data_IF_594667351597
#
_entry.id   IF_594667351597
#
_cell.length_a   1.000
_cell.length_b   1.000
_cell.length_c   1.000
_cell.angle_alpha   90.00
_cell.angle_beta   90.00
_cell.angle_gamma   90.00
#
_symmetry.space_group_name_H-M   'P 1'
#
loop_
_entity.id
_entity.type
_entity.pdbx_description
1 polymer ?
#
# COMPACT_ATOMS: atom_id res chain seq x y z
N UNK A 1 3.93 3.01 15.17
CA UNK A 1 2.72 3.42 13.70
C UNK A 1 2.97 4.58 13.31
N UNK A 2 3.49 4.31 12.74
CA UNK A 2 2.84 6.05 11.07
C UNK A 2 1.66 6.60 10.40
N UNK A 3 1.71 7.50 10.94
CA UNK A 3 0.21 7.92 9.92
C UNK A 3 0.88 8.60 8.99
N UNK A 4 0.05 8.55 8.14
CA UNK A 4 0.42 8.88 6.48
C UNK A 4 -0.88 9.31 5.71
N UNK A 5 -1.05 10.76 4.99
CA UNK A 5 -2.25 10.80 4.10
C UNK A 5 -1.76 10.30 2.70
N UNK A 6 -3.19 9.28 2.41
CA UNK A 6 -3.21 8.71 1.11
C UNK A 6 -2.31 7.64 0.98
N UNK A 7 -1.71 7.26 1.98
CA UNK A 7 -0.83 6.05 1.80
C UNK A 7 -1.18 4.53 2.45
N UNK A 8 -0.86 3.68 1.46
CA UNK A 8 -1.28 1.88 2.18
C UNK A 8 -0.25 1.11 1.99
N UNK A 9 0.28 0.79 2.85
CA UNK A 9 0.83 -0.65 2.70
C UNK A 9 0.48 -1.57 2.52
N UNK A 10 0.75 -2.21 1.21
CA UNK A 10 0.15 -3.38 0.99
C UNK A 10 1.46 -4.65 1.16
N UNK A 11 0.49 -6.10 1.64
CA UNK A 11 1.84 -7.28 1.67
C UNK A 11 1.86 -7.23 0.59
N UNK A 12 3.50 -7.76 0.46
CA UNK A 12 4.36 -7.76 -0.68
C UNK A 12 5.00 -7.05 -1.13
N UNK A 13 4.61 -5.44 -1.27
CA UNK A 13 5.07 -4.22 -1.74
C UNK A 13 6.28 -3.76 -0.86
N UNK A 14 6.83 -2.85 -1.73
CA UNK A 14 7.91 -2.29 -1.10
C UNK A 14 7.64 -0.42 -0.93
N UNK A 15 7.55 0.29 0.03
CA UNK A 15 7.45 1.46 0.27
C UNK A 15 8.32 2.13 0.86
N UNK A 16 8.67 3.23 -0.10
CA UNK A 16 9.83 4.16 0.19
C UNK A 16 9.64 5.41 0.86
N UNK A 17 10.08 5.43 2.02
CA UNK A 17 9.83 6.65 2.97
C UNK A 17 10.77 7.31 2.92
N UNK A 18 10.84 8.64 3.11
CA UNK A 18 11.62 9.89 3.78
C UNK A 18 11.40 10.36 4.79
N UNK A 19 11.86 10.60 6.11
CA UNK A 19 11.72 10.27 7.31
C UNK A 19 12.37 11.90 8.16
N UNK A 20 11.66 12.65 8.43
CA UNK A 20 12.22 14.59 8.59
C UNK A 20 11.45 14.72 9.59
N UNK A 21 10.36 14.74 10.17
CA UNK A 21 10.07 14.97 11.31
C UNK A 21 10.49 14.24 12.82
N UNK A 22 10.68 14.95 13.63
CA UNK A 22 11.46 14.55 14.99
C UNK A 22 11.11 13.54 15.80
N UNK A 23 9.47 13.44 15.49
CA UNK A 23 9.20 12.36 16.13
C UNK A 23 9.22 10.69 15.56
N UNK A 24 8.72 11.22 14.50
CA UNK A 24 9.20 9.75 13.34
C UNK A 24 10.42 9.41 13.25
N UNK A 25 11.64 10.56 13.16
CA UNK A 25 13.02 9.88 13.39
C UNK A 25 13.08 8.66 14.47
N UNK A 26 12.69 9.51 15.95
CA UNK A 26 12.85 8.85 17.08
C UNK A 26 12.13 7.61 16.65
N UNK A 27 10.78 7.47 16.51
CA UNK A 27 10.54 6.05 15.86
C UNK A 27 11.11 5.31 15.09
N UNK A 28 12.18 5.45 14.28
CA UNK A 28 12.78 5.02 13.23
C UNK A 28 13.94 4.82 14.20
N UNK A 29 14.47 5.19 14.52
CA UNK A 29 15.77 4.75 15.48
C UNK A 29 14.73 3.78 16.64
N UNK A 30 13.67 3.73 17.19
CA UNK A 30 13.46 2.55 17.92
C UNK A 30 13.25 1.41 17.04
N UNK A 31 12.52 1.59 16.02
CA UNK A 31 12.35 0.35 14.73
C UNK A 31 13.12 -0.17 14.96
N UNK A 32 14.70 0.13 14.44
CA UNK A 32 15.43 -0.48 13.96
C UNK A 32 16.64 -1.41 15.00
N UNK A 33 16.40 -0.53 16.51
CA UNK A 33 16.92 -1.52 17.84
C UNK A 33 15.70 -2.58 17.85
N UNK A 34 14.55 -2.19 17.78
CA UNK A 34 13.97 -3.65 17.52
C UNK A 34 13.80 -4.81 16.99
N UNK A 35 13.57 -6.32 17.00
CA UNK A 35 14.21 -7.37 16.51
C UNK A 35 13.19 -8.01 15.41
N UNK A 36 12.67 -7.63 15.65
CA UNK A 36 11.20 -7.52 13.99
C UNK A 36 11.89 -6.11 12.71
N UNK A 37 11.96 -5.16 13.43
CA UNK A 37 12.38 -4.17 12.48
C UNK A 37 10.54 -3.39 11.93
N UNK A 38 9.99 -3.53 12.85
CA UNK A 38 8.65 -3.64 12.50
C UNK A 38 7.77 -2.37 12.45
N UNK A 39 7.61 -1.91 10.85
CA UNK A 39 6.30 -0.49 11.13
C UNK A 39 4.85 -1.06 10.82
N UNK A 40 4.17 -0.19 11.11
CA UNK A 40 2.73 -0.01 11.00
C UNK A 40 2.45 0.97 10.04
N UNK A 41 1.96 0.99 8.67
CA UNK A 41 1.51 2.47 8.09
C UNK A 41 0.08 2.71 8.16
N UNK A 42 -0.24 3.41 9.02
CA UNK A 42 -2.08 3.90 8.66
C UNK A 42 -2.35 5.07 8.22
N UNK A 43 -3.46 5.09 7.44
CA UNK A 43 -3.54 6.28 7.16
C UNK A 43 -4.55 6.97 7.53
N UNK A 44 -4.49 8.13 7.48
CA UNK A 44 -5.41 8.96 8.37
C UNK A 44 -6.83 9.47 7.79
N UNK A 45 -7.35 9.59 8.53
CA UNK A 45 -9.09 9.97 8.11
C UNK A 45 -9.08 11.76 7.80
N UNK A 46 -9.76 12.09 6.77
CA UNK A 46 -10.09 13.26 7.05
C UNK A 46 -10.23 14.39 7.59
N UNK A 47 -9.62 15.43 7.70
CA UNK A 47 -9.95 16.16 8.71
C UNK A 47 -8.92 16.29 9.84
N UNK A 48 -7.59 15.54 9.41
CA UNK A 48 -6.34 15.10 10.67
C UNK A 48 -5.95 16.86 10.48
N UNK A 49 -5.85 17.69 9.00
CA UNK A 49 -5.05 18.55 9.13
C UNK A 49 -5.25 19.60 10.23
N UNK A 50 -6.28 19.93 10.90
CA UNK A 50 -6.88 20.69 12.40
C UNK A 50 -5.82 20.54 13.30
N UNK A 51 -5.08 18.73 13.52
CA UNK A 51 -4.35 18.37 14.30
C UNK A 51 -3.19 17.54 14.17
N UNK A 52 -2.57 18.01 13.54
CA UNK A 52 -1.83 17.21 12.48
C UNK A 52 -0.53 16.74 13.05
N UNK A 53 -0.20 17.86 14.21
CA UNK A 53 0.92 17.37 15.24
C UNK A 53 0.49 17.00 16.83
N UNK A 54 -0.92 16.94 16.66
CA UNK A 54 -1.53 15.92 18.13
C UNK A 54 -1.61 14.13 17.39
N UNK A 55 -2.96 13.59 17.74
CA UNK A 55 -3.23 12.15 17.31
C UNK A 55 -4.12 12.55 16.35
N UNK A 56 -4.28 12.51 15.11
CA UNK A 56 -5.19 13.20 14.11
C UNK A 56 -5.44 10.98 14.64
N UNK A 57 -7.46 11.03 14.23
CA UNK A 57 -7.77 9.75 13.52
C UNK A 57 -7.23 9.14 12.41
N UNK A 58 -6.95 7.88 12.33
CA UNK A 58 -6.59 6.93 11.50
C UNK A 58 -7.62 5.29 11.32
N UNK A 59 -7.24 5.39 9.92
CA UNK A 59 -8.51 4.27 9.71
C UNK A 59 -7.91 2.88 10.37
N UNK A 60 -8.47 2.16 11.00
CA UNK A 60 -8.75 0.65 12.09
C UNK A 60 -8.11 -0.12 11.32
N UNK A 61 -7.81 -0.23 9.85
CA UNK A 61 -6.91 -1.39 9.10
C UNK A 61 -5.46 -0.84 8.23
N UNK A 62 -4.73 -1.15 8.86
CA UNK A 62 -3.08 -0.91 8.10
C UNK A 62 -2.45 -1.88 7.75
N UNK A 63 -1.15 -1.59 7.34
CA UNK A 63 -0.25 -2.48 6.43
C UNK A 63 0.72 -2.66 7.66
N UNK A 64 1.63 -3.28 8.16
CA UNK A 64 2.72 -3.83 9.01
C UNK A 64 3.61 -4.24 7.93
N UNK A 65 5.15 -3.51 7.81
CA UNK A 65 6.05 -4.29 7.47
C UNK A 65 7.11 -4.12 8.11
N UNK A 66 8.19 -4.33 7.13
CA UNK A 66 9.43 -4.64 8.18
C UNK A 66 10.85 -3.64 7.64
N UNK A 67 11.23 -3.14 8.66
CA UNK A 67 12.15 -2.19 7.16
C UNK A 67 13.40 -2.88 7.08
N UNK A 68 13.42 -2.90 5.48
CA UNK A 68 14.51 -3.65 4.78
C UNK A 68 15.99 -3.44 4.26
N UNK A 69 15.45 -1.88 4.30
CA UNK A 69 17.03 -1.48 3.96
C UNK A 69 16.42 0.46 5.18
N UNK A 70 17.44 0.84 5.41
CA UNK A 70 17.76 2.22 6.09
C UNK A 70 18.88 3.03 5.68
N UNK A 71 18.92 4.39 5.53
CA UNK A 71 20.16 5.30 5.60
C UNK A 71 19.68 6.31 6.18
N UNK A 72 20.66 6.65 6.83
CA UNK A 72 20.95 8.12 8.24
C UNK A 72 21.57 8.80 7.30
N UNK A 73 21.02 10.22 6.90
CA UNK A 73 21.10 11.15 5.91
C UNK A 73 22.18 11.78 6.94
N UNK A 74 23.13 12.88 6.50
CA UNK A 74 24.20 13.54 6.77
C UNK A 74 23.58 14.48 8.22
N UNK A 75 22.30 15.00 8.21
CA UNK A 75 21.41 16.12 8.79
C UNK A 75 20.26 15.66 9.65
N UNK A 76 20.51 13.87 9.90
CA UNK A 76 19.77 13.33 10.98
C UNK A 76 18.18 12.31 10.25
N UNK A 77 18.04 12.87 9.38
CA UNK A 77 16.90 12.07 8.51
C UNK A 77 17.32 10.76 7.91
N UNK A 78 15.82 9.89 7.94
CA UNK A 78 16.24 8.64 7.00
C UNK A 78 15.36 8.54 5.95
N UNK A 79 15.75 7.95 4.97
CA UNK A 79 15.40 7.17 3.75
C UNK A 79 15.11 5.54 4.25
N UNK A 80 14.23 5.29 4.02
CA UNK A 80 13.33 3.70 4.29
C UNK A 80 12.83 3.06 3.59
N UNK A 81 13.18 1.98 3.00
CA UNK A 81 12.64 0.75 1.84
C UNK A 81 11.89 -0.17 3.38
N UNK A 82 10.42 0.00 3.10
CA UNK A 82 9.38 -0.77 4.33
C UNK A 82 8.89 -2.10 3.29
N UNK A 83 9.36 -3.20 3.61
CA UNK A 83 8.48 -4.67 2.89
C UNK A 83 7.41 -4.56 3.76
N UNK A 84 5.90 -4.60 3.19
CA UNK A 84 4.31 -5.08 3.57
C UNK A 84 4.46 -6.43 4.24
N UNK A 85 4.25 -7.32 4.80
CA UNK A 85 4.00 -8.32 5.79
C UNK A 85 2.96 -8.80 5.61
N UNK A 86 1.74 -7.99 6.18
CA UNK A 86 0.62 -8.75 7.01
C UNK A 86 -0.10 -6.85 6.91
N UNK A 87 -1.74 -7.61 6.66
CA UNK A 87 -2.89 -6.63 7.10
C UNK A 87 -2.59 -6.40 8.46
N UNK A 88 -3.35 -5.58 9.71
CA UNK A 88 -3.41 -5.50 10.93
C UNK A 88 -4.90 -4.53 11.18
N UNK A 89 -5.39 -4.94 11.81
CA UNK A 89 -6.11 -3.95 12.65
C UNK A 89 -6.09 -3.35 14.11
N UNK A 90 -6.03 -2.06 14.00
CA UNK A 90 -5.69 -1.49 15.72
C UNK A 90 -6.75 -1.97 16.38
N UNK A 91 -6.29 -2.41 17.74
CA UNK A 91 -7.34 -2.75 19.02
C UNK A 91 -7.43 -1.74 19.98
N UNK A 92 -5.71 -0.83 19.88
CA UNK A 92 -5.22 0.22 20.90
C UNK A 92 -4.36 0.46 20.94
N UNK A 93 -4.38 1.83 21.08
CA UNK A 93 -3.23 2.85 20.98
C UNK A 93 -2.55 2.53 22.95
N UNK A 94 -1.33 2.44 22.64
CA UNK A 94 -0.59 2.65 24.00
C UNK A 94 -0.41 3.95 24.63
N UNK A 95 -0.30 4.26 26.11
CA UNK A 95 0.06 5.38 26.72
C UNK A 95 1.30 6.47 26.48
N UNK A 96 0.91 7.70 26.67
CA UNK A 96 1.35 8.31 25.82
C UNK A 96 3.45 8.96 26.17
N UNK A 97 4.03 7.86 26.26
CA UNK A 97 5.40 8.14 26.95
C UNK A 97 6.00 8.29 25.86
N UNK A 98 6.07 8.31 24.51
CA UNK A 98 6.93 8.63 23.53
C UNK A 98 6.34 9.70 22.79
N UNK A 99 7.24 10.22 21.68
CA UNK A 99 6.50 11.12 20.96
C UNK A 99 6.12 10.45 19.65
N UNK A 100 5.86 9.38 19.64
CA UNK A 100 5.38 8.87 18.16
C UNK A 100 4.15 7.42 18.61
N UNK A 101 3.22 7.11 18.14
CA UNK A 101 1.83 6.26 18.66
C UNK A 101 2.93 4.90 18.85
N UNK A 102 2.72 3.97 19.70
CA UNK A 102 3.15 2.95 19.75
C UNK A 102 1.18 1.90 19.56
N UNK A 103 1.16 0.90 19.62
CA UNK A 103 -0.18 0.16 19.36
C UNK A 103 -0.23 -1.29 19.26
N UNK A 104 -1.02 -1.88 20.38
CA UNK A 104 -1.68 -3.05 19.81
C UNK A 104 -2.21 -3.34 18.29
N UNK A 105 -2.08 -4.15 17.65
CA UNK A 105 -3.03 -5.16 16.24
C UNK A 105 -3.13 -6.13 15.92
N UNK A 106 -4.08 -7.00 15.74
CA UNK A 106 -4.55 -8.12 15.67
C UNK A 106 -4.24 -7.78 13.98
N UNK A 107 -3.67 -9.09 13.72
CA UNK A 107 -3.20 -9.64 12.24
C UNK A 107 -4.96 -10.04 11.67
N UNK A 108 -4.98 -9.87 10.41
CA UNK A 108 -5.81 -9.92 9.34
C UNK A 108 -5.27 -10.79 8.34
N UNK A 109 -5.61 -12.20 8.55
CA UNK A 109 -5.45 -12.92 7.45
C UNK A 109 -6.52 -12.97 5.87
N UNK A 110 -6.32 -12.74 4.87
CA UNK A 110 -6.98 -13.53 3.73
C UNK A 110 -7.70 -14.40 3.60
N UNK A 111 -8.82 -14.21 3.40
CA UNK A 111 -9.71 -15.26 3.70
C UNK A 111 -10.28 -15.72 2.01
N UNK A 112 -10.12 -16.94 1.48
CA UNK A 112 -10.68 -17.51 0.33
C UNK A 112 -9.57 -17.12 -1.07
N UNK A 113 -9.10 -18.28 -1.42
CA UNK A 113 -7.75 -18.29 -2.19
C UNK A 113 -8.20 -19.86 -2.94
N UNK A 114 -9.10 -19.97 -3.79
CA UNK A 114 -9.49 -21.16 -4.48
C UNK A 114 -8.68 -21.05 -6.04
N UNK A 115 -7.32 -22.23 -6.10
CA UNK A 115 -6.53 -22.19 -6.99
C UNK A 115 -7.43 -22.18 -8.54
N UNK A 116 -7.04 -21.08 -9.50
CA UNK A 116 -7.82 -21.28 -10.26
C UNK A 116 -9.22 -20.38 -10.90
N UNK A 117 -9.03 -19.76 -9.97
CA UNK A 117 -10.04 -18.58 -9.73
C UNK A 117 -10.36 -17.67 -11.47
N UNK A 118 -11.28 -17.77 -11.99
CA UNK A 118 -11.48 -16.75 -13.25
C UNK A 118 -11.34 -15.89 -13.38
N UNK A 119 -11.55 -15.15 -12.06
CA UNK A 119 -11.37 -13.09 -11.59
C UNK A 119 -9.58 -12.94 -12.06
N UNK A 120 -8.94 -14.16 -11.31
CA UNK A 120 -7.55 -13.84 -11.54
C UNK A 120 -6.81 -13.67 -13.24
N UNK A 121 -7.54 -14.95 -13.88
CA UNK A 121 -7.18 -14.73 -15.28
C UNK A 121 -7.64 -13.63 -15.97
N UNK A 122 -8.39 -13.75 -15.55
CA UNK A 122 -9.62 -12.09 -15.78
C UNK A 122 -8.66 -10.52 -15.77
N UNK A 123 -8.30 -10.83 -14.47
CA UNK A 123 -7.39 -9.75 -14.36
C UNK A 123 -6.33 -9.20 -14.83
N UNK A 124 -5.30 -10.95 -15.28
CA UNK A 124 -4.22 -10.96 -15.86
C UNK A 124 -4.31 -10.29 -17.11
N UNK A 125 -5.18 -10.67 -17.69
CA UNK A 125 -5.61 -10.31 -19.40
C UNK A 125 -5.84 -9.30 -19.16
N UNK A 126 -6.61 -8.46 -18.52
CA UNK A 126 -6.73 -6.88 -18.31
C UNK A 126 -5.48 -6.35 -18.06
N UNK A 127 -4.63 -6.60 -17.26
CA UNK A 127 -3.39 -6.48 -17.12
C UNK A 127 -2.53 -5.87 -18.12
N UNK A 128 -2.60 -7.23 -19.10
CA UNK A 128 -1.80 -7.66 -20.17
C UNK A 128 -1.96 -6.53 -21.04
N UNK A 129 -3.44 -6.49 -21.48
CA UNK A 129 -4.09 -5.35 -22.46
C UNK A 129 -3.83 -4.46 -22.17
N UNK A 130 -3.91 -3.81 -21.16
CA UNK A 130 -3.26 -2.36 -21.08
C UNK A 130 -1.92 -2.24 -20.84
N UNK A 131 -1.13 -3.13 -20.42
CA UNK A 131 0.12 -3.43 -20.67
C UNK A 131 0.70 -2.89 -22.36
N UNK A 132 0.23 -3.76 -23.16
CA UNK A 132 0.44 -4.06 -24.65
C UNK A 132 0.10 -2.24 -25.24
N UNK A 133 -1.07 -1.88 -24.58
CA UNK A 133 -1.21 0.10 -24.76
C UNK A 133 -0.84 0.86 -24.18
N UNK A 134 -0.40 0.81 -23.19
CA UNK A 134 0.39 1.80 -22.13
C UNK A 134 1.37 2.14 -22.29
N UNK A 135 2.52 2.69 -23.05
CA UNK A 135 3.75 3.26 -22.99
C UNK A 135 4.21 3.37 -21.60
N UNK A 136 3.75 4.16 -20.97
CA UNK A 136 3.85 4.70 -19.59
C UNK A 136 4.37 3.98 -17.91
N UNK A 137 2.91 2.89 -18.38
CA UNK A 137 2.56 2.12 -17.76
C UNK A 137 3.11 0.32 -17.51
N UNK A 138 3.39 -0.08 -19.06
CA UNK A 138 3.87 -0.98 -19.41
C UNK A 138 4.71 -1.66 -18.92
N UNK A 139 6.15 -0.99 -18.40
CA UNK A 139 7.11 -1.88 -17.51
C UNK A 139 6.52 -2.30 -15.92
N UNK A 140 6.02 -1.00 -15.60
CA UNK A 140 5.14 -1.29 -14.01
C UNK A 140 4.58 -2.59 -13.84
N UNK A 141 3.44 -2.76 -15.49
CA UNK A 141 2.40 -3.83 -15.30
C UNK A 141 3.11 -4.83 -15.33
N UNK A 142 4.09 -5.64 -16.31
CA UNK A 142 4.57 -6.35 -16.93
C UNK A 142 5.40 -7.13 -15.38
N UNK A 143 5.84 -6.01 -14.28
CA UNK A 143 6.85 -6.39 -13.15
C UNK A 143 5.91 -6.88 -12.35
N UNK A 144 4.73 -6.62 -12.03
CA UNK A 144 3.32 -6.77 -11.47
C UNK A 144 3.12 -8.24 -11.96
N UNK A 145 2.93 -8.31 -13.03
CA UNK A 145 2.61 -9.96 -13.69
C UNK A 145 3.92 -11.12 -13.14
N UNK A 146 5.06 -10.55 -13.40
CA UNK A 146 6.08 -11.22 -13.23
C UNK A 146 6.33 -12.01 -11.72
N UNK A 147 5.77 -10.73 -10.77
CA UNK A 147 6.10 -10.54 -9.58
C UNK A 147 4.64 -11.76 -8.89
N UNK A 148 3.92 -11.76 -9.41
CA UNK A 148 2.54 -12.10 -8.65
C UNK A 148 2.49 -13.56 -8.66
N UNK A 149 2.57 -14.55 -7.90
CA UNK A 149 2.44 -15.69 -8.07
C UNK A 149 0.67 -16.29 -8.14
N UNK A 150 -0.53 -15.73 -7.39
CA UNK A 150 -1.84 -15.32 -6.63
C UNK A 150 -2.32 -14.45 -7.30
N UNK A 151 -3.79 -14.41 -7.09
CA UNK A 151 -4.52 -13.48 -6.98
C UNK A 151 -4.29 -12.89 -5.52
N UNK A 152 -4.11 -13.05 -4.55
CA UNK A 152 -3.87 -12.50 -3.68
C UNK A 152 -2.60 -11.67 -3.34
N UNK A 153 -1.30 -11.85 -3.90
CA UNK A 153 -0.20 -11.52 -4.50
C UNK A 153 -0.52 -9.95 -5.84
N UNK A 154 -1.39 -10.56 -6.66
CA UNK A 154 -1.09 -9.82 -7.76
C UNK A 154 -2.63 -8.66 -7.14
N UNK A 155 -3.58 -8.19 -6.69
CA UNK A 155 -4.28 -7.40 -6.32
C UNK A 155 -3.62 -6.94 -5.22
N UNK A 156 -2.79 -6.62 -4.09
CA UNK A 156 -1.62 -6.27 -3.25
C UNK A 156 -0.58 -5.08 -4.42
N UNK A 157 -0.12 -5.88 -5.22
CA UNK A 157 0.89 -5.29 -6.15
C UNK A 157 0.34 -4.46 -6.79
N UNK A 158 -1.11 -4.74 -7.23
CA UNK A 158 -2.29 -3.67 -8.42
C UNK A 158 -2.03 -2.34 -7.92
N UNK A 159 -2.62 -2.89 -6.05
CA UNK A 159 -2.98 -1.53 -4.85
C UNK A 159 -2.06 -0.94 -4.71
N UNK A 160 -0.94 -1.63 -4.51
CA UNK A 160 0.50 -0.94 -4.50
C UNK A 160 0.77 0.46 -5.63
N UNK A 161 0.90 0.06 -6.72
CA UNK A 161 1.89 0.29 -7.79
C UNK A 161 1.11 1.14 -9.06
N UNK A 162 -0.12 0.39 -8.95
CA UNK A 162 -0.86 0.33 -10.40
C UNK A 162 -2.58 1.18 -10.13
N UNK A 163 -2.24 1.86 -8.95
CA UNK A 163 -3.68 2.20 -8.57
C UNK A 163 -3.65 3.63 -8.09
N UNK A 164 -4.36 4.19 -8.67
CA UNK A 164 -4.16 5.97 -7.93
C UNK A 164 -5.12 6.92 -7.40
N UNK A 165 -6.65 6.20 -7.14
CA UNK A 165 -7.59 5.69 -6.36
C UNK A 165 -7.40 5.56 -5.06
N UNK A 166 -7.03 6.40 -4.04
CA UNK A 166 -6.48 6.43 -2.90
C UNK A 166 -7.73 5.74 -1.89
N UNK A 167 -8.85 5.66 -2.32
CA UNK A 167 -10.05 5.41 -1.76
C UNK A 167 -10.43 3.76 -2.16
N UNK A 168 -10.13 3.59 -3.13
CA UNK A 168 -9.90 2.02 -3.89
C UNK A 168 -9.17 1.44 -3.13
N UNK A 169 -7.74 2.10 -3.02
CA UNK A 169 -6.66 1.39 -2.41
C UNK A 169 -6.78 0.91 -0.57
N UNK A 170 -7.12 1.97 0.05
CA UNK A 170 -7.75 1.61 1.28
C UNK A 170 -8.64 0.36 1.25
N UNK A 171 -9.88 0.41 0.33
CA UNK A 171 -11.19 -0.36 0.19
C UNK A 171 -10.48 -1.89 -0.05
N UNK A 172 -9.23 -1.93 -0.67
CA UNK A 172 -8.25 -2.81 -0.59
C UNK A 172 -7.59 -3.79 -0.20
N UNK A 173 -7.09 -2.81 0.45
CA UNK A 173 -6.23 -2.91 1.91
C UNK A 173 -6.77 -3.55 3.01
N UNK A 174 -8.28 -2.84 3.30
CA UNK A 174 -9.56 -3.11 4.36
C UNK A 174 -9.63 -4.35 4.19
N UNK A 175 -10.02 -5.39 2.54
CA UNK A 175 -11.09 -6.54 2.15
C UNK A 175 -10.10 -7.58 2.49
N UNK A 176 -10.26 -8.44 3.13
CA UNK A 176 -9.38 -10.49 3.47
C UNK A 176 -9.82 -10.92 3.06
N UNK A 177 -10.95 -10.69 1.73
CA UNK A 177 -11.57 -11.62 1.10
C UNK A 177 -10.87 -10.95 -0.54
N UNK A 178 -10.17 -12.73 -1.16
CA UNK A 178 -9.40 -11.86 -1.85
C UNK A 178 -10.19 -12.03 -3.48
N UNK A 179 -11.32 -12.93 -3.45
CA UNK A 179 -12.08 -12.97 -4.29
C UNK A 179 -12.75 -11.46 -4.93
N UNK A 180 -13.06 -11.20 -3.48
CA UNK A 180 -13.49 -9.43 -3.66
C UNK A 180 -12.75 -8.59 -3.55
N UNK A 181 -10.97 -8.83 -3.57
CA UNK A 181 -10.53 -7.83 -4.45
C UNK A 181 -10.17 -7.81 -5.74
N UNK A 182 -10.01 -9.11 -6.40
CA UNK A 182 -9.87 -9.68 -7.61
C UNK A 182 -10.73 -8.63 -8.28
N UNK A 183 -12.54 -8.56 -7.60
CA UNK A 183 -13.62 -8.21 -8.61
C UNK A 183 -13.08 -6.59 -8.77
N UNK A 184 -12.79 -5.89 -7.60
CA UNK A 184 -12.56 -4.65 -7.46
C UNK A 184 -11.77 -4.43 -8.49
N UNK A 185 -10.44 -4.97 -7.99
CA UNK A 185 -9.55 -4.91 -9.37
C UNK A 185 -9.78 -5.09 -11.04
N UNK A 186 -10.37 -5.81 -11.26
CA UNK A 186 -10.82 -6.18 -12.35
C UNK A 186 -12.03 -4.79 -12.78
N UNK A 187 -13.00 -4.54 -11.85
CA UNK A 187 -13.62 -3.34 -12.21
C UNK A 187 -12.70 -1.97 -12.54
N UNK A 188 -11.70 -1.77 -11.98
CA UNK A 188 -10.79 -0.69 -12.07
C UNK A 188 -10.35 -0.79 -13.20
N UNK A 189 -9.23 -1.76 -13.70
CA UNK A 189 -9.05 -1.89 -14.78
C UNK A 189 -9.35 -2.38 -16.26
N UNK A 190 -10.76 -2.52 -15.65
CA UNK A 190 -11.55 -2.72 -16.80
C UNK A 190 -12.51 -1.34 -17.41
N UNK A 191 -12.47 -0.21 -16.50
CA UNK A 191 -12.37 1.59 -16.28
C UNK A 191 -11.05 1.96 -17.15
N UNK A 192 -9.92 1.58 -16.25
CA UNK A 192 -8.62 2.28 -16.97
C UNK A 192 -8.21 1.74 -18.47
N UNK A 193 -8.69 0.85 -18.56
CA UNK A 193 -8.64 0.17 -20.01
C UNK A 193 -9.51 0.99 -20.95
N UNK A 194 -10.77 1.23 -20.79
CA UNK A 194 -11.87 2.41 -21.35
C UNK A 194 -11.15 3.36 -21.58
N UNK A 195 -10.99 4.18 -20.41
CA UNK A 195 -10.33 5.57 -20.09
C UNK A 195 -9.10 5.95 -21.40
N UNK A 196 -8.28 4.47 -21.12
CA UNK A 196 -7.24 5.10 -22.51
C UNK A 196 -7.48 4.80 -24.07
N UNK A 197 -8.40 3.50 -24.24
CA UNK A 197 -8.17 3.48 -25.33
C UNK A 197 -9.38 4.28 -26.25
N UNK A 198 -10.29 5.29 -25.06
CA UNK A 198 -11.24 6.09 -25.47
C UNK A 198 -10.16 8.10 -25.80
N UNK A 199 -8.91 7.66 -25.19
CA UNK A 199 -8.06 8.87 -25.25
C UNK A 199 -7.48 9.22 -26.99
N UNK A 200 -7.68 10.50 -26.97
CA UNK A 200 -7.40 10.91 -28.25
C UNK A 200 -5.84 10.49 -28.06
N UNK A 201 -5.33 10.24 -29.62
CA UNK A 201 -3.92 9.62 -29.71
C UNK A 201 -2.65 10.05 -29.35
N UNK A 202 -2.82 11.83 -28.29
CA UNK A 202 -1.80 12.42 -27.78
C UNK A 202 -2.22 12.22 -26.14
N UNK A 203 -2.84 11.53 -25.67
CA UNK A 203 -3.20 11.30 -24.13
C UNK A 203 -2.59 10.27 -23.67
N UNK A 204 -2.24 9.50 -24.38
CA UNK A 204 -1.61 8.09 -23.72
C UNK A 204 -0.07 8.15 -22.86
N UNK A 205 -0.02 9.41 -23.09
CA UNK A 205 1.38 9.59 -21.69
C UNK A 205 0.79 9.47 -20.55
N UNK A 206 -0.25 10.04 -20.45
CA UNK A 206 -0.25 10.37 -18.42
C UNK A 206 -1.13 9.79 -17.94
N UNK A 207 -0.35 8.53 -17.36
CA UNK A 207 -0.51 7.56 -16.02
C UNK A 207 0.87 7.55 -15.14
N UNK A 208 0.76 8.69 -14.42
CA UNK A 208 1.81 8.85 -13.47
C UNK A 208 1.11 8.78 -12.03
#
# INVERSE_FOLDING_TARGET
MFPLPDVQLFPGAILPLHIFEPRYVEMVDHVLESPDNALAIATLRPGYEADYQGRPPVYSVMGVGSVVAAERKSDGRWNLLVKGLIRARLVDEYDEERAFREINAERIDDTESLPGDPLEARLRSLINQLADISTGAKDALNLILAQANNGAELTNLLGAHACSDSALRRRMLECPNVNTRLKMSCQHMGRVLLEVLEAPSGGRETLH
#
